data_IF_738090960602
#
_entry.id   IF_738090960602
#
_cell.length_a   1.000
_cell.length_b   1.000
_cell.length_c   1.000
_cell.angle_alpha   90.00
_cell.angle_beta   90.00
_cell.angle_gamma   90.00
#
_symmetry.space_group_name_H-M   'P 1'
#
loop_
_entity.id
_entity.type
_entity.pdbx_description
1 polymer ?
#
# COMPACT_ATOMS: atom_id res chain seq x y z
N UNK A 1 -28.24 -13.92 11.39
CA UNK A 1 -27.78 -12.74 11.69
C UNK A 1 -27.03 -12.10 9.97
N UNK A 2 -27.42 -11.05 9.81
CA UNK A 2 -27.11 -10.27 8.98
C UNK A 2 -25.26 -10.03 8.62
N UNK A 3 -25.09 -10.06 7.42
CA UNK A 3 -23.25 -9.72 7.49
C UNK A 3 -23.06 -8.50 7.85
N UNK A 4 -22.11 -7.97 8.51
CA UNK A 4 -21.96 -6.61 8.78
C UNK A 4 -21.04 -5.98 7.57
N UNK A 5 -21.86 -4.92 7.39
CA UNK A 5 -21.39 -3.94 6.07
C UNK A 5 -20.06 -3.44 6.13
N UNK A 6 -19.08 -3.78 5.20
CA UNK A 6 -17.53 -3.27 5.58
C UNK A 6 -17.55 -2.32 4.15
N UNK A 7 -16.70 -0.97 4.64
CA UNK A 7 -16.83 0.03 3.89
C UNK A 7 -15.28 -0.10 3.48
N UNK A 8 -14.89 -0.32 2.43
CA UNK A 8 -13.85 0.18 1.69
C UNK A 8 -13.26 1.58 1.10
N UNK A 9 -12.46 2.53 1.33
CA UNK A 9 -12.53 3.31 0.33
C UNK A 9 -11.03 3.60 -0.44
N UNK A 10 -11.46 3.97 -1.85
CA UNK A 10 -10.58 4.47 -2.99
C UNK A 10 -10.27 5.86 -2.27
N UNK A 11 -9.32 6.36 -2.00
CA UNK A 11 -8.91 7.89 -2.47
C UNK A 11 -8.48 8.29 -3.87
N UNK A 12 -8.21 7.54 -4.40
CA UNK A 12 -8.30 7.50 -6.24
C UNK A 12 -8.32 6.79 -6.74
N UNK A 13 -7.42 5.77 -7.48
CA UNK A 13 -8.32 5.09 -8.56
C UNK A 13 -8.11 3.97 -7.93
N UNK A 14 -8.68 2.74 -8.45
CA UNK A 14 -9.11 1.65 -7.80
C UNK A 14 -7.33 0.86 -8.47
N UNK A 15 -6.51 0.28 -7.30
CA UNK A 15 -5.35 -0.02 -7.35
C UNK A 15 -5.46 -1.35 -6.47
N UNK A 16 -4.48 -2.33 -6.47
CA UNK A 16 -3.58 -3.65 -5.95
C UNK A 16 -4.65 -3.46 -4.59
N UNK A 17 -3.93 -1.98 -3.37
CA UNK A 17 -4.42 -2.23 -2.36
C UNK A 17 -5.58 -1.92 -2.16
N UNK A 18 -6.53 -1.10 -2.78
CA UNK A 18 -7.86 -1.15 -2.78
C UNK A 18 -8.97 -2.63 -3.39
N UNK A 19 -8.15 -3.34 -4.00
CA UNK A 19 -8.46 -4.44 -4.51
C UNK A 19 -8.19 -6.00 -2.85
N UNK A 20 -7.30 -5.81 -2.45
CA UNK A 20 -6.75 -5.97 -1.66
C UNK A 20 -7.76 -6.09 -0.21
N UNK A 21 -8.10 -4.57 0.00
CA UNK A 21 -9.11 -4.57 0.89
C UNK A 21 -9.88 -4.70 0.65
N UNK A 22 -10.82 -4.98 -0.33
CA UNK A 22 -11.73 -5.45 -0.59
C UNK A 22 -11.34 -7.04 -0.43
N UNK A 23 -11.02 -7.58 -0.70
CA UNK A 23 -10.58 -9.10 0.06
C UNK A 23 -10.22 -9.22 0.70
N UNK A 24 -10.16 -8.51 1.86
CA UNK A 24 -10.16 -8.66 3.27
C UNK A 24 -11.98 -8.31 3.64
N UNK A 25 -12.13 -7.30 3.20
CA UNK A 25 -13.27 -6.90 3.97
C UNK A 25 -14.59 -8.23 3.46
N UNK A 26 -14.17 -9.01 2.59
CA UNK A 26 -15.02 -10.20 2.12
C UNK A 26 -14.57 -11.44 3.08
N UNK A 27 -14.32 -10.96 4.01
CA UNK A 27 -13.83 -12.05 5.27
C UNK A 27 -14.36 -11.71 6.50
N UNK A 28 -14.96 -10.30 6.50
CA UNK A 28 -15.29 -9.51 7.23
C UNK A 28 -16.86 -9.35 7.45
N UNK A 29 -17.21 -9.49 6.07
CA UNK A 29 -18.34 -8.85 5.73
C UNK A 29 -19.19 -8.43 4.51
N UNK A 30 -20.05 -7.77 4.19
CA UNK A 30 -20.33 -7.67 3.00
C UNK A 30 -19.65 -6.06 2.78
N UNK A 31 -18.86 -6.16 1.53
CA UNK A 31 -18.26 -5.41 0.98
C UNK A 31 -18.84 -4.19 0.13
N UNK A 32 -18.85 -2.81 0.49
CA UNK A 32 -19.41 -1.68 -0.06
C UNK A 32 -17.76 -0.63 -0.31
N UNK A 33 -18.17 -0.03 -1.59
CA UNK A 33 -16.88 0.70 -2.16
C UNK A 33 -17.39 2.00 -1.63
N UNK A 34 -16.60 3.08 -1.38
CA UNK A 34 -16.39 4.39 -1.30
C UNK A 34 -15.57 5.11 -2.76
N UNK A 35 -15.89 5.63 -3.37
CA UNK A 35 -14.29 6.44 -4.00
C UNK A 35 -14.86 7.46 -4.18
N UNK A 36 -13.72 8.94 -3.93
CA UNK A 36 -13.59 10.31 -4.05
C UNK A 36 -13.60 10.67 -5.19
N UNK A 37 -13.31 9.93 -6.23
CA UNK A 37 -13.25 10.38 -7.96
C UNK A 37 -14.31 9.40 -8.16
N UNK A 38 -14.80 9.84 -10.31
CA UNK A 38 -15.52 9.25 -10.91
C UNK A 38 -14.73 7.91 -10.90
N UNK A 39 -15.80 6.80 -11.11
CA UNK A 39 -15.06 5.15 -11.46
C UNK A 39 -15.34 5.54 -12.77
N UNK A 40 -14.52 4.84 -13.71
CA UNK A 40 -14.15 3.92 -15.03
C UNK A 40 -15.10 2.80 -15.10
N UNK A 41 -15.17 2.46 -16.45
CA UNK A 41 -15.49 1.29 -16.58
C UNK A 41 -15.04 0.20 -16.10
N UNK A 42 -13.16 0.03 -16.43
CA UNK A 42 -12.41 -0.70 -15.93
C UNK A 42 -12.40 -1.19 -14.12
N UNK A 43 -13.05 0.37 -13.20
CA UNK A 43 -12.71 0.42 -12.55
C UNK A 43 -13.85 -0.49 -12.04
N UNK A 44 -15.33 -0.53 -12.37
CA UNK A 44 -15.95 -0.95 -11.94
C UNK A 44 -16.10 -2.51 -12.29
N UNK A 45 -15.66 -2.62 -13.45
CA UNK A 45 -15.54 -4.33 -14.17
C UNK A 45 -14.70 -4.98 -12.59
N UNK A 46 -13.28 -4.73 -12.63
CA UNK A 46 -12.52 -4.88 -11.12
C UNK A 46 -13.34 -4.90 -9.92
N UNK A 47 -14.49 -3.85 -9.74
CA UNK A 47 -15.05 -4.34 -8.54
C UNK A 47 -15.75 -5.29 -8.51
N UNK A 48 -16.29 -5.34 -9.51
CA UNK A 48 -17.48 -6.43 -10.09
C UNK A 48 -16.96 -7.81 -9.30
N UNK A 49 -15.63 -8.39 -10.22
CA UNK A 49 -14.76 -9.51 -10.19
C UNK A 49 -14.33 -9.41 -8.56
N UNK A 50 -14.08 -8.53 -8.19
CA UNK A 50 -13.96 -8.79 -6.80
C UNK A 50 -14.60 -9.04 -5.58
N UNK A 51 -16.45 -8.77 -6.36
CA UNK A 51 -17.44 -9.30 -5.26
C UNK A 51 -17.90 -7.92 -4.91
N UNK A 52 -17.74 -6.49 -5.06
CA UNK A 52 -18.36 -5.16 -4.55
C UNK A 52 -19.17 -5.09 -5.30
N UNK A 53 -20.90 -5.37 -4.84
CA UNK A 53 -22.10 -5.22 -5.66
C UNK A 53 -22.72 -3.11 -5.66
N UNK A 54 -22.47 -2.97 -4.77
CA UNK A 54 -22.55 -1.50 -4.57
C UNK A 54 -21.02 -0.93 -4.23
N UNK A 55 -21.04 0.41 -5.16
CA UNK A 55 -20.00 1.60 -4.76
C UNK A 55 -20.87 2.93 -4.87
N UNK A 56 -20.55 3.90 -3.85
CA UNK A 56 -20.62 5.08 -4.06
C UNK A 56 -19.01 5.71 -4.15
N UNK A 57 -19.82 6.85 -4.75
CA UNK A 57 -18.99 8.01 -5.38
C UNK A 57 -19.48 9.25 -4.99
N UNK A 58 -18.59 10.08 -4.71
CA UNK A 58 -17.75 11.32 -3.85
C UNK A 58 -17.15 11.85 -4.52
N UNK A 59 -17.73 12.61 -5.62
CA UNK A 59 -16.74 13.38 -6.70
C UNK A 59 -16.13 14.40 -6.05
N UNK A 60 -15.36 14.52 -5.35
CA UNK A 60 -14.58 15.95 -4.70
C UNK A 60 -13.80 16.78 -5.41
N UNK A 61 -13.35 16.33 -6.68
CA UNK A 61 -12.28 17.27 -7.45
C UNK A 61 -11.25 17.08 -6.36
N UNK A 62 -10.25 18.19 -6.42
CA UNK A 62 -8.99 18.27 -5.87
C UNK A 62 -9.36 18.73 -4.31
N UNK A 63 -10.48 18.73 -3.99
CA UNK A 63 -10.81 18.76 -2.05
C UNK A 63 -10.98 17.43 -1.69
N UNK A 64 -10.72 16.38 -2.36
CA UNK A 64 -10.43 14.69 -1.79
C UNK A 64 -8.81 14.88 -1.40
N UNK A 65 -7.79 15.43 -2.05
CA UNK A 65 -6.62 16.23 -1.11
C UNK A 65 -6.46 16.56 0.22
N UNK A 66 -7.91 16.71 0.62
CA UNK A 66 -7.53 17.78 1.83
C UNK A 66 -8.44 15.92 2.61
N UNK A 67 -7.15 16.02 3.56
CA UNK A 67 -7.66 15.04 4.42
C UNK A 67 -9.14 15.21 5.80
N UNK A 68 -9.32 16.03 5.83
CA UNK A 68 -10.35 16.50 6.54
C UNK A 68 -11.80 16.08 6.00
N UNK A 69 -11.65 16.77 4.46
CA UNK A 69 -12.95 16.44 3.77
C UNK A 69 -13.11 14.97 3.10
N UNK A 70 -11.54 14.75 2.58
CA UNK A 70 -11.90 12.57 2.52
C UNK A 70 -12.07 12.07 4.15
N UNK A 71 -12.05 12.28 4.98
CA UNK A 71 -12.64 11.93 6.43
C UNK A 71 -14.38 11.86 6.62
N UNK A 72 -14.31 13.23 6.10
CA UNK A 72 -15.98 13.72 6.50
C UNK A 72 -16.98 12.53 4.82
N UNK A 73 -15.95 12.64 3.99
CA UNK A 73 -16.75 11.70 3.07
C UNK A 73 -16.89 10.36 3.49
N UNK A 74 -15.80 9.82 4.19
CA UNK A 74 -16.09 8.30 4.76
C UNK A 74 -16.84 8.18 6.21
N UNK A 75 -16.79 9.28 7.01
CA UNK A 75 -17.75 9.25 7.86
C UNK A 75 -19.40 9.02 7.35
N UNK A 76 -20.00 10.22 6.30
CA UNK A 76 -21.32 10.16 5.20
C UNK A 76 -21.28 8.67 4.77
N UNK A 77 -20.36 7.92 4.19
CA UNK A 77 -20.67 6.95 3.05
C UNK A 77 -20.97 5.47 4.93
N UNK A 78 -20.01 5.69 6.04
CA UNK A 78 -20.13 4.88 6.71
C UNK A 78 -21.51 4.88 7.10
N UNK A 79 -22.23 5.99 7.68
CA UNK A 79 -23.51 6.30 7.78
C UNK A 79 -24.04 5.87 6.91
N UNK A 80 -24.32 6.26 5.52
CA UNK A 80 -25.24 6.00 4.68
C UNK A 80 -25.48 4.68 4.29
N UNK A 81 -24.19 3.89 4.64
CA UNK A 81 -23.97 1.97 4.53
C UNK A 81 -24.47 1.50 5.79
N UNK A 82 -24.48 1.64 7.21
CA UNK A 82 -24.43 1.37 8.14
C UNK A 82 -23.19 0.38 8.42
N UNK A 83 -22.07 0.78 7.69
CA UNK A 83 -21.20 0.08 7.94
C UNK A 83 -20.05 0.38 9.14
N UNK A 84 -20.20 -0.79 10.01
CA UNK A 84 -19.71 -0.52 11.32
C UNK A 84 -17.88 -0.82 11.00
N UNK A 85 -17.15 -1.36 10.09
CA UNK A 85 -16.03 -1.15 9.70
C UNK A 85 -15.78 -0.51 8.50
N UNK A 86 -14.60 0.43 8.58
CA UNK A 86 -13.66 1.17 7.55
C UNK A 86 -12.60 0.50 7.35
N UNK A 87 -12.17 0.48 6.10
CA UNK A 87 -10.79 -0.08 5.32
C UNK A 87 -10.46 1.02 4.22
N UNK A 88 -9.31 1.30 4.50
CA UNK A 88 -8.73 2.17 3.74
C UNK A 88 -7.47 1.89 3.74
N UNK A 89 -6.77 1.63 2.27
CA UNK A 89 -5.31 1.54 2.05
C UNK A 89 -4.28 2.04 2.34
N UNK A 90 -3.52 2.24 3.60
CA UNK A 90 -2.43 2.98 4.03
C UNK A 90 -1.79 3.68 3.08
N UNK A 91 -1.93 5.18 3.22
CA UNK A 91 -1.10 5.93 2.79
C UNK A 91 -0.80 7.24 4.12
N UNK A 92 -0.13 8.00 3.76
CA UNK A 92 0.09 9.40 4.46
C UNK A 92 -1.55 10.25 4.71
N UNK A 93 -2.43 10.29 3.28
CA UNK A 93 -3.44 10.78 3.36
C UNK A 93 -4.68 9.98 3.99
N UNK A 94 -4.37 8.95 3.52
CA UNK A 94 -5.15 8.38 4.25
C UNK A 94 -4.73 7.89 5.67
N UNK A 95 -4.13 7.80 6.53
CA UNK A 95 -3.72 7.74 8.33
C UNK A 95 -4.47 8.83 8.68
N UNK A 96 -4.92 10.33 8.22
CA UNK A 96 -5.56 11.41 8.24
C UNK A 96 -7.13 11.51 8.12
N UNK A 97 -7.15 11.11 6.94
CA UNK A 97 -8.83 10.78 6.72
C UNK A 97 -8.92 9.89 7.21
N UNK A 98 -9.07 8.54 7.52
CA UNK A 98 -9.12 7.91 8.75
C UNK A 98 -9.28 8.26 10.05
N UNK A 99 -8.29 9.56 10.33
CA UNK A 99 -8.95 9.75 11.76
C UNK A 99 -9.25 10.65 11.78
N UNK A 100 -9.49 11.64 10.77
CA UNK A 100 -10.53 12.23 10.90
C UNK A 100 -12.36 11.74 10.80
N UNK A 101 -12.26 10.57 10.09
CA UNK A 101 -13.50 9.98 9.49
C UNK A 101 -13.60 8.99 11.36
N UNK A 102 -12.68 8.40 12.29
CA UNK A 102 -12.61 7.79 13.34
C UNK A 102 -13.66 8.84 14.21
N UNK A 103 -12.70 10.13 14.38
CA UNK A 103 -13.24 11.17 15.05
C UNK A 103 -14.91 11.13 14.92
N UNK A 104 -15.23 11.59 13.44
CA UNK A 104 -16.36 11.76 13.66
C UNK A 104 -17.83 10.94 13.79
N UNK A 105 -17.35 9.55 13.44
CA UNK A 105 -17.92 8.55 13.91
C UNK A 105 -17.90 7.91 15.33
N UNK A 106 -17.14 8.75 15.96
CA UNK A 106 -17.10 7.79 17.56
C UNK A 106 -16.17 6.97 17.40
N UNK A 107 -15.21 6.75 16.59
CA UNK A 107 -14.92 4.72 16.33
C UNK A 107 -13.17 4.95 16.37
N UNK A 108 -13.55 3.39 17.00
CA UNK A 108 -11.36 2.94 17.61
C UNK A 108 -11.04 3.26 15.73
N UNK A 109 -9.70 3.21 16.35
CA UNK A 109 -8.73 3.77 14.73
C UNK A 109 -7.59 2.70 15.30
N UNK A 110 -7.35 2.01 14.44
CA UNK A 110 -5.85 1.22 13.76
C UNK A 110 -5.27 1.43 12.51
N UNK A 111 -3.92 1.61 12.38
CA UNK A 111 -3.56 2.25 11.86
C UNK A 111 -2.17 0.97 11.47
N UNK A 112 -2.16 1.03 10.06
CA UNK A 112 -0.91 0.27 9.06
C UNK A 112 -0.92 -1.06 10.01
N UNK A 113 -2.23 -1.63 9.78
CA UNK A 113 -2.40 -2.98 10.00
C UNK A 113 -1.95 -3.82 8.79
N UNK A 114 -1.49 -5.30 9.29
CA UNK A 114 -1.39 -6.02 8.48
C UNK A 114 -2.06 -7.15 8.88
N UNK A 115 -2.75 -7.72 9.55
CA UNK A 115 -3.95 -8.74 9.75
C UNK A 115 -5.16 -7.60 10.03
N UNK A 116 -6.58 -8.27 9.64
CA UNK A 116 -7.23 -7.80 10.46
C UNK A 116 -8.71 -9.28 10.79
N UNK A 117 -9.23 -9.17 11.70
CA UNK A 117 -10.17 -10.26 12.14
C UNK A 117 -11.45 -9.94 12.84
N UNK A 118 -12.40 -10.45 12.43
CA UNK A 118 -13.29 -10.36 14.05
C UNK A 118 -13.17 -11.46 14.62
N UNK A 119 -12.99 -11.01 16.34
CA UNK A 119 -12.64 -11.83 17.13
C UNK A 119 -13.95 -11.81 18.25
N UNK A 120 -15.13 -12.31 18.43
CA UNK A 120 -16.31 -12.42 19.65
C UNK A 120 -16.95 -11.05 19.23
N UNK A 121 -16.73 -10.77 18.07
CA UNK A 121 -17.74 -9.14 17.56
C UNK A 121 -17.01 -8.20 17.45
N UNK A 122 -15.66 -8.05 17.85
CA UNK A 122 -14.61 -6.95 18.30
C UNK A 122 -13.39 -6.95 17.33
N UNK A 123 -12.88 -5.70 16.07
CA UNK A 123 -12.31 -5.93 15.08
C UNK A 123 -11.03 -5.78 15.80
N UNK A 124 -9.98 -6.88 15.55
CA UNK A 124 -8.68 -7.13 15.84
C UNK A 124 -7.68 -7.15 15.00
N UNK A 125 -6.71 -6.06 15.24
CA UNK A 125 -5.89 -5.70 14.20
C UNK A 125 -4.55 -5.96 15.06
N UNK A 126 -3.28 -6.48 14.26
CA UNK A 126 -1.88 -6.99 13.77
C UNK A 126 -0.76 -6.26 13.75
N UNK A 127 -0.14 -5.71 13.90
CA UNK A 127 0.93 -4.97 13.05
C UNK A 127 2.39 -5.46 13.59
N UNK A 128 3.60 -4.75 13.46
CA UNK A 128 4.76 -4.86 13.40
C UNK A 128 5.27 -3.43 13.96
N UNK A 129 5.60 -3.05 14.94
CA UNK A 129 6.01 -1.91 15.84
C UNK A 129 7.57 -1.85 16.09
N UNK A 130 8.12 -0.60 16.27
CA UNK A 130 9.60 -0.72 16.65
C UNK A 130 10.38 -0.95 16.03
N UNK A 131 10.06 -0.53 14.49
CA UNK A 131 10.70 -1.05 13.84
C UNK A 131 11.01 -2.82 13.12
N UNK A 132 9.81 -3.09 13.24
CA UNK A 132 9.27 -4.17 13.19
C UNK A 132 10.16 -5.69 14.25
N UNK A 133 10.82 -4.85 15.33
CA UNK A 133 11.43 -5.99 16.68
C UNK A 133 10.27 -6.41 17.39
N UNK A 134 8.88 -5.95 17.05
CA UNK A 134 7.28 -5.75 18.16
C UNK A 134 6.22 -6.07 17.44
N UNK A 135 5.60 -7.79 17.34
CA UNK A 135 4.59 -7.87 16.40
C UNK A 135 3.20 -7.79 18.06
N UNK A 136 2.44 -7.06 17.81
CA UNK A 136 0.79 -6.06 18.94
C UNK A 136 0.02 -7.20 17.89
N UNK A 137 -0.82 -7.00 18.84
CA UNK A 137 -2.55 -7.05 18.58
C UNK A 137 -3.29 -5.75 19.24
N UNK A 138 -4.30 -5.28 18.68
CA UNK A 138 -4.82 -3.96 19.38
C UNK A 138 -6.74 -5.12 18.66
N UNK A 139 -7.36 -4.53 19.47
CA UNK A 139 -9.05 -5.39 19.70
C UNK A 139 -9.72 -3.13 19.86
N UNK A 140 -10.66 -3.32 18.74
CA UNK A 140 -11.32 -1.83 18.80
C UNK A 140 -12.89 -2.60 18.95
N UNK A 141 -12.84 -1.62 20.68
CA UNK A 141 -14.43 -1.76 21.33
C UNK A 141 -14.72 -1.03 21.24
N UNK A 142 -15.68 -0.02 20.33
CA UNK A 142 -16.26 1.13 20.30
C UNK A 142 -17.08 0.36 18.81
N UNK A 143 -18.37 0.48 18.63
CA UNK A 143 -19.47 -0.06 17.74
C UNK A 143 -18.70 0.06 16.50
N UNK A 144 -18.32 1.25 15.76
CA UNK A 144 -17.89 1.30 14.75
C UNK A 144 -16.03 1.40 14.46
N UNK A 145 -15.29 0.42 13.68
CA UNK A 145 -13.57 0.13 13.77
C UNK A 145 -13.48 0.99 12.72
N UNK A 146 -12.10 2.30 12.13
CA UNK A 146 -11.67 2.45 11.05
C UNK A 146 -10.38 1.83 10.93
N UNK A 147 -9.79 1.10 10.40
CA UNK A 147 -8.65 0.96 9.68
C UNK A 147 -8.01 1.21 8.91
N UNK A 148 -6.55 1.52 8.63
CA UNK A 148 -5.88 1.57 7.44
C UNK A 148 -5.21 0.36 7.31
N UNK A 149 -4.96 -0.31 6.38
CA UNK A 149 -4.57 -1.74 5.86
C UNK A 149 -3.53 -1.67 4.74
N UNK A 150 -2.19 -2.07 5.50
CA UNK A 150 -1.05 -2.33 4.87
C UNK A 150 -1.25 -2.87 3.12
N UNK A 151 -0.37 -2.47 2.00
CA UNK A 151 0.02 -2.74 1.18
C UNK A 151 0.19 -3.98 1.11
N UNK A 152 0.14 -5.27 0.51
CA UNK A 152 0.54 -6.72 -0.06
C UNK A 152 0.46 -6.97 1.17
N UNK A 153 -0.36 -6.67 2.15
CA UNK A 153 -1.02 -7.75 3.31
C UNK A 153 -1.48 -8.84 3.09
N UNK A 154 -2.11 -8.30 1.48
CA UNK A 154 -3.33 -9.67 1.30
C UNK A 154 -3.33 -9.48 0.23
N UNK A 155 -3.28 -11.24 -0.37
CA UNK A 155 -3.48 -11.38 -1.99
C UNK A 155 -4.35 -10.66 -2.49
N UNK A 156 -4.85 -9.67 -3.26
CA UNK A 156 -5.91 -9.61 -3.74
C UNK A 156 -6.54 -10.61 -4.77
N UNK A 157 -7.58 -11.22 -4.64
CA UNK A 157 -8.05 -12.33 -5.61
C UNK A 157 -9.91 -11.66 -5.66
N UNK A 158 -10.28 -12.55 -6.64
CA UNK A 158 -11.50 -12.47 -7.32
C UNK A 158 -12.57 -13.02 -6.80
N UNK A 159 -13.48 -12.77 -6.29
CA UNK A 159 -14.90 -13.40 -5.53
C UNK A 159 -14.84 -14.64 -5.98
N UNK A 160 -15.49 -15.88 -5.73
CA UNK A 160 -16.18 -16.83 -5.98
C UNK A 160 -17.39 -16.57 -7.34
N UNK A 161 -17.88 -16.01 -7.06
CA UNK A 161 -18.72 -15.32 -8.34
C UNK A 161 -18.89 -13.77 -8.49
N UNK A 162 -18.27 -13.25 -9.68
CA UNK A 162 -18.29 -11.92 -10.39
C UNK A 162 -19.94 -11.25 -9.94
N UNK A 163 -19.76 -9.99 -9.46
CA UNK A 163 -21.03 -9.52 -9.33
C UNK A 163 -21.35 -8.55 -10.44
N UNK A 164 -22.58 -7.37 -10.65
CA UNK A 164 -22.65 -6.44 -11.37
C UNK A 164 -22.91 -4.62 -10.12
N UNK A 165 -21.07 -4.27 -10.39
CA UNK A 165 -21.67 -2.79 -9.19
C UNK A 165 -22.10 -1.78 -9.91
N UNK A 166 -23.48 -1.75 -9.24
CA UNK A 166 -23.97 -0.73 -8.74
C UNK A 166 -23.63 0.76 -8.35
N UNK A 167 -23.26 1.61 -9.31
CA UNK A 167 -22.87 2.58 -9.13
C UNK A 167 -23.72 3.82 -8.38
N UNK A 168 -23.56 4.30 -7.33
CA UNK A 168 -24.27 5.57 -6.62
C UNK A 168 -23.50 6.81 -6.15
N UNK A 169 -24.21 7.90 -6.81
CA UNK A 169 -24.00 9.07 -6.07
C UNK A 169 -24.04 9.02 -4.45
N UNK A 170 -23.00 10.15 -3.86
CA UNK A 170 -23.22 10.54 -2.36
C UNK A 170 -22.92 11.48 -2.48
N UNK A 171 -23.77 12.95 -1.69
CA UNK A 171 -23.68 13.75 -1.90
C UNK A 171 -22.94 14.55 -0.29
N UNK A 172 -21.77 15.18 -0.20
CA UNK A 172 -21.10 15.33 0.96
C UNK A 172 -20.13 16.74 0.53
N UNK A 173 -20.14 17.52 1.83
CA UNK A 173 -19.49 18.66 1.79
C UNK A 173 -18.36 18.91 1.28
N UNK A 174 -18.12 19.19 0.40
CA UNK A 174 -16.36 19.61 0.39
C UNK A 174 -16.06 20.72 0.58
N UNK A 175 -16.60 21.28 1.39
CA UNK A 175 -15.93 22.74 2.01
C UNK A 175 -14.71 22.34 2.89
N UNK A 176 -13.97 23.22 2.33
CA UNK A 176 -12.12 23.28 3.14
C UNK A 176 -12.06 23.75 4.46
N UNK A 177 -11.68 23.38 5.73
CA UNK A 177 -11.70 23.54 6.66
C UNK A 177 -10.88 25.03 6.31
N UNK A 178 -11.47 26.05 7.72
CA UNK A 178 -11.05 27.19 7.57
C UNK A 178 -9.52 27.23 7.78
N UNK A 179 -8.68 28.55 6.54
CA UNK A 179 -7.41 28.65 7.05
C UNK A 179 -6.54 27.41 5.59
N UNK A 180 -7.31 26.05 5.66
CA UNK A 180 -6.68 25.09 4.50
C UNK A 180 -6.81 26.04 2.97
N UNK A 181 -5.68 25.95 2.23
CA UNK A 181 -5.80 26.37 0.86
C UNK A 181 -5.29 25.33 0.60
N UNK A 182 -5.23 25.00 -0.67
CA UNK A 182 -5.27 23.74 -1.82
C UNK A 182 -4.31 24.48 -2.77
N UNK A 183 -2.81 24.73 -2.71
CA UNK A 183 -1.70 25.68 -3.57
C UNK A 183 -2.04 25.02 -4.57
N UNK A 184 -0.76 23.74 -4.82
CA UNK A 184 -0.37 23.08 -5.84
C UNK A 184 -0.71 21.77 -5.33
N UNK A 185 -1.29 21.20 -5.96
CA UNK A 185 -0.48 19.15 -6.18
C UNK A 185 0.18 18.81 -7.78
N UNK A 186 0.94 18.41 -7.04
CA UNK A 186 2.15 17.83 -8.29
C UNK A 186 1.68 16.08 -8.05
N UNK A 187 1.12 15.08 -9.14
CA UNK A 187 1.06 14.51 -9.47
C UNK A 187 2.62 14.12 -10.22
N UNK A 188 3.28 13.08 -9.58
CA UNK A 188 4.94 13.45 -10.42
C UNK A 188 4.91 11.92 -11.23
N UNK A 189 5.07 12.27 -12.74
CA UNK A 189 4.74 10.97 -13.68
C UNK A 189 5.22 9.89 -13.06
N UNK A 190 4.59 8.53 -12.98
CA UNK A 190 5.28 7.05 -13.04
C UNK A 190 6.04 6.77 -14.20
N UNK A 191 7.31 6.40 -13.40
CA UNK A 191 7.94 5.54 -14.67
C UNK A 191 6.98 4.79 -15.44
N UNK A 192 7.09 4.81 -17.00
CA UNK A 192 5.54 4.11 -17.51
C UNK A 192 5.99 2.56 -17.02
N UNK A 193 4.82 1.66 -16.80
CA UNK A 193 5.03 0.37 -17.01
C UNK A 193 5.43 -0.31 -15.62
N UNK A 194 6.11 0.33 -14.89
CA UNK A 194 6.20 -0.27 -13.45
C UNK A 194 5.00 0.27 -11.88
N UNK A 195 4.81 -0.13 -11.05
CA UNK A 195 4.11 -0.23 -10.11
C UNK A 195 5.08 1.05 -9.25
N UNK A 196 4.14 1.70 -8.42
CA UNK A 196 4.56 2.89 -7.43
C UNK A 196 5.19 2.08 -6.39
N UNK A 197 6.18 2.70 -6.30
CA UNK A 197 7.25 1.99 -4.94
C UNK A 197 6.63 1.67 -3.71
N UNK A 198 5.54 2.26 -3.17
CA UNK A 198 4.71 2.12 -2.29
C UNK A 198 3.80 1.00 -1.70
N UNK A 199 3.45 0.81 -3.60
CA UNK A 199 2.36 -0.24 -3.43
C UNK A 199 2.88 -1.52 -4.52
N UNK A 200 4.06 -1.85 -4.49
CA UNK A 200 4.64 -3.04 -5.20
C UNK A 200 4.42 -4.02 -4.68
N UNK A 201 4.10 -5.28 -5.15
CA UNK A 201 4.27 -6.35 -4.61
C UNK A 201 5.62 -6.81 -4.74
N UNK A 202 6.29 -6.20 -5.76
CA UNK A 202 8.21 -6.73 -5.70
C UNK A 202 8.99 -5.59 -5.85
N UNK A 203 9.89 -5.88 -5.33
CA UNK A 203 11.24 -4.34 -5.20
C UNK A 203 12.56 -4.67 -5.95
N UNK A 204 12.83 -3.91 -6.72
CA UNK A 204 14.29 -4.16 -6.91
C UNK A 204 14.87 -2.95 -6.49
N UNK A 205 16.18 -2.84 -5.39
CA UNK A 205 16.74 -1.60 -4.60
C UNK A 205 18.24 -1.66 -5.06
N UNK A 206 18.55 -0.67 -5.68
CA UNK A 206 19.63 -0.24 -5.66
C UNK A 206 20.62 0.49 -4.60
N UNK A 207 21.71 0.38 -4.18
CA UNK A 207 22.65 1.25 -3.26
C UNK A 207 23.66 1.82 -3.68
N UNK A 208 24.61 2.18 -2.88
CA UNK A 208 26.03 2.97 -3.45
C UNK A 208 27.08 1.60 -4.15
N UNK A 209 26.49 0.76 -3.83
CA UNK A 209 27.59 -0.59 -4.39
C UNK A 209 27.27 -0.71 -5.79
N UNK A 210 26.29 0.12 -6.56
CA UNK A 210 25.98 0.55 -7.81
C UNK A 210 26.93 1.55 -8.12
N UNK A 211 27.74 2.42 -7.53
CA UNK A 211 28.15 3.65 -8.55
C UNK A 211 27.62 4.17 -9.20
N UNK A 212 26.40 4.25 -9.12
CA UNK A 212 25.95 5.42 -10.28
C UNK A 212 25.15 4.25 -11.39
N UNK A 213 25.57 3.72 -11.56
CA UNK A 213 25.16 2.60 -12.33
C UNK A 213 23.96 1.45 -12.06
N UNK A 214 22.99 1.77 -12.19
CA UNK A 214 21.53 1.10 -12.18
C UNK A 214 21.04 0.11 -13.05
N UNK A 215 21.84 0.24 -14.47
CA UNK A 215 21.24 -0.94 -15.40
C UNK A 215 21.07 -2.24 -15.57
N UNK A 216 21.83 -2.95 -14.82
CA UNK A 216 21.42 -4.26 -13.72
C UNK A 216 20.51 -4.26 -13.13
N UNK A 217 20.05 -2.95 -11.79
CA UNK A 217 18.85 -2.92 -11.14
C UNK A 217 17.80 -3.16 -12.00
N UNK A 218 17.46 -2.29 -13.16
CA UNK A 218 16.75 -1.86 -13.56
C UNK A 218 16.57 -2.82 -14.73
N UNK A 219 17.41 -4.16 -15.53
CA UNK A 219 17.04 -5.07 -16.27
C UNK A 219 16.75 -6.32 -15.02
N UNK A 220 16.70 -6.48 -14.02
CA UNK A 220 16.07 -7.25 -12.66
C UNK A 220 14.61 -6.65 -12.77
N UNK A 221 14.71 -5.70 -12.59
CA UNK A 221 12.87 -5.00 -12.05
C UNK A 221 12.33 -5.00 -13.43
N UNK A 222 12.48 -5.32 -14.07
CA UNK A 222 11.92 -5.58 -15.68
C UNK A 222 11.17 -6.75 -15.73
N UNK A 223 12.84 -7.76 -15.66
CA UNK A 223 12.35 -9.39 -15.76
C UNK A 223 10.87 -9.74 -14.80
N UNK A 224 11.36 -9.16 -13.43
CA UNK A 224 10.07 -9.10 -12.58
C UNK A 224 8.91 -8.25 -12.48
N UNK A 225 8.63 -7.15 -13.20
CA UNK A 225 7.87 -6.22 -13.37
C UNK A 225 7.95 -5.52 -12.04
N UNK A 226 9.22 -5.32 -11.41
CA UNK A 226 8.90 -4.46 -10.11
C UNK A 226 8.93 -3.22 -9.80
N UNK A 227 8.84 -2.58 -8.76
CA UNK A 227 9.08 -1.36 -8.89
C UNK A 227 11.03 -1.19 -8.36
N UNK A 228 11.47 -0.16 -8.61
CA UNK A 228 12.71 0.18 -8.37
C UNK A 228 12.62 1.21 -7.25
N UNK A 229 13.64 0.84 -5.93
CA UNK A 229 14.07 1.47 -5.12
C UNK A 229 15.49 2.05 -4.91
N UNK A 230 15.57 2.74 -3.90
CA UNK A 230 17.61 3.17 -3.43
C UNK A 230 17.31 3.80 -2.08
N UNK A 231 18.59 3.91 -1.91
CA UNK A 231 19.06 4.53 -0.74
C UNK A 231 18.81 5.80 -0.01
N UNK A 232 19.32 6.18 0.71
CA UNK A 232 19.01 8.08 0.54
C UNK A 232 20.63 8.47 0.15
N UNK A 233 21.77 7.62 0.50
CA UNK A 233 22.96 7.97 -0.12
C UNK A 233 22.98 8.22 -1.99
N UNK A 234 22.41 7.42 -2.64
CA UNK A 234 22.09 7.16 -3.95
C UNK A 234 21.37 8.72 -4.52
N UNK A 235 20.55 8.98 -3.58
CA UNK A 235 19.47 10.14 -3.86
C UNK A 235 20.22 11.21 -3.08
N UNK A 236 20.92 11.41 -2.26
CA UNK A 236 22.36 12.54 -2.12
C UNK A 236 23.51 12.83 -3.09
N UNK A 237 23.73 11.92 -3.83
CA UNK A 237 24.37 11.88 -5.09
C UNK A 237 24.08 12.24 -6.24
N UNK A 238 22.65 12.73 -6.31
CA UNK A 238 21.98 12.36 -7.57
C UNK A 238 21.62 11.39 -8.28
N UNK A 239 22.03 9.73 -7.78
CA UNK A 239 21.63 9.21 -8.59
C UNK A 239 20.21 8.53 -9.17
N UNK A 240 19.56 9.11 -8.30
CA UNK A 240 18.12 8.76 -7.96
C UNK A 240 17.59 9.63 -7.75
N UNK A 241 16.11 9.73 -7.69
CA UNK A 241 14.86 10.38 -8.08
C UNK A 241 14.61 10.22 -5.99
N UNK A 242 14.18 11.56 -5.58
CA UNK A 242 13.38 11.60 -3.96
C UNK A 242 12.50 10.26 -3.81
N UNK A 243 11.89 10.20 -4.99
CA UNK A 243 10.52 9.53 -4.62
C UNK A 243 10.61 7.54 -4.85
N UNK A 244 12.44 7.66 -5.51
CA UNK A 244 12.33 6.06 -5.22
C UNK A 244 13.18 5.90 -3.85
N UNK A 245 13.41 6.97 -3.52
CA UNK A 245 14.00 6.52 -2.04
C UNK A 245 13.36 5.74 -0.64
N UNK A 246 14.24 4.89 -0.53
CA UNK A 246 13.36 3.74 0.91
C UNK A 246 14.28 4.14 2.27
N UNK A 247 13.35 4.54 3.18
CA UNK A 247 14.02 4.48 4.44
C UNK A 247 12.61 5.84 5.47
N UNK A 248 13.26 5.80 6.07
CA UNK A 248 12.40 6.68 7.62
C UNK A 248 11.68 7.57 6.73
N UNK A 249 12.76 8.73 6.37
CA UNK A 249 12.57 9.70 5.40
C UNK A 249 12.56 9.77 4.13
N UNK A 250 11.86 8.73 3.42
CA UNK A 250 11.65 8.47 2.42
C UNK A 250 10.51 7.40 2.41
N UNK A 251 9.74 6.81 1.23
CA UNK A 251 9.23 5.80 1.03
C UNK A 251 9.29 4.17 2.18
N UNK A 252 8.14 4.31 3.08
CA UNK A 252 8.26 3.08 3.83
C UNK A 252 7.38 1.92 3.29
N UNK A 253 7.40 0.77 2.22
CA UNK A 253 7.31 -0.55 1.36
C UNK A 253 7.47 -1.59 2.35
N UNK A 254 6.20 -2.53 2.00
CA UNK A 254 6.09 -4.00 2.10
C UNK A 254 5.89 -4.92 1.12
N UNK A 255 6.62 -4.59 0.15
CA UNK A 255 6.52 -5.99 -0.46
C UNK A 255 6.61 -7.61 -0.45
N UNK A 256 5.97 -8.19 -1.47
CA UNK A 256 6.24 -9.77 -0.89
C UNK A 256 7.61 -10.35 -1.34
N UNK A 257 8.39 -9.18 -2.17
CA UNK A 257 9.59 -9.70 -2.57
C UNK A 257 10.39 -8.57 -2.19
N UNK A 258 11.42 -8.49 -1.85
CA UNK A 258 12.71 -6.85 -1.65
C UNK A 258 13.75 -7.99 -2.24
N UNK A 259 14.78 -7.49 -3.09
CA UNK A 259 15.74 -7.41 -3.42
C UNK A 259 16.43 -6.15 -3.24
N UNK A 260 17.60 -6.59 -2.32
CA UNK A 260 18.33 -5.16 -2.37
C UNK A 260 19.74 -5.64 -2.40
N UNK A 261 20.28 -4.58 -3.53
CA UNK A 261 21.76 -4.51 -4.41
C UNK A 261 22.40 -3.22 -4.08
N UNK A 262 23.65 -3.86 -3.38
CA UNK A 262 24.73 -3.16 -3.22
C UNK A 262 24.56 -2.44 -1.99
N UNK A 263 23.37 -2.62 -1.10
CA UNK A 263 23.16 -1.77 -0.05
C UNK A 263 23.46 -2.26 1.38
N UNK A 264 23.73 -1.79 1.99
CA UNK A 264 24.65 -2.12 3.58
C UNK A 264 23.62 -2.15 4.43
N UNK A 265 22.51 -1.56 4.53
CA UNK A 265 21.39 -1.93 5.54
C UNK A 265 21.55 -0.68 6.58
N UNK A 266 21.74 0.08 6.32
CA UNK A 266 21.62 1.04 7.93
C UNK A 266 20.37 1.07 7.94
N UNK A 267 20.19 1.56 9.65
CA UNK A 267 19.04 1.76 10.06
C UNK A 267 18.09 2.15 9.55
N UNK A 268 18.21 3.54 8.88
CA UNK A 268 17.22 4.51 8.50
C UNK A 268 16.76 3.41 7.21
N UNK A 269 17.40 3.16 6.17
CA UNK A 269 17.23 2.03 5.11
C UNK A 269 16.21 1.22 5.28
N UNK A 270 16.77 0.03 6.54
CA UNK A 270 16.15 -1.07 7.36
C UNK A 270 14.81 -0.56 8.05
N UNK A 271 14.45 0.52 8.42
CA UNK A 271 13.07 0.75 8.96
C UNK A 271 12.34 0.98 7.63
N UNK A 272 12.51 1.39 6.54
CA UNK A 272 11.48 1.80 5.37
C UNK A 272 11.24 0.20 4.61
N UNK A 273 11.85 -0.97 4.92
CA UNK A 273 12.03 -2.17 4.19
C UNK A 273 11.86 -3.39 5.21
N UNK A 274 11.96 -3.05 6.28
CA UNK A 274 11.65 -4.46 6.86
C UNK A 274 10.31 -5.12 6.67
N UNK A 275 9.68 -4.20 6.52
CA UNK A 275 7.90 -5.21 6.65
C UNK A 275 7.68 -6.11 5.21
N UNK A 276 9.17 -6.11 4.35
CA UNK A 276 9.12 -7.12 3.70
C UNK A 276 8.55 -8.23 4.13
N UNK A 277 7.97 -9.44 2.58
CA UNK A 277 7.64 -10.67 3.23
C UNK A 277 8.67 -11.29 2.89
N UNK A 278 9.56 -11.60 2.07
CA UNK A 278 10.67 -12.03 1.77
C UNK A 278 12.22 -10.83 1.42
N UNK A 279 13.10 -10.96 1.89
CA UNK A 279 13.96 -9.91 2.17
C UNK A 279 15.74 -11.06 1.07
N UNK A 280 15.65 -10.67 -0.13
CA UNK A 280 16.77 -10.80 -0.99
C UNK A 280 18.36 -10.10 -0.68
N UNK A 281 19.51 -10.13 -0.22
CA UNK A 281 20.53 -9.52 -0.42
C UNK A 281 21.81 -10.01 -1.50
N UNK A 282 21.95 -8.99 -2.37
CA UNK A 282 23.40 -9.02 -3.07
C UNK A 282 23.88 -8.02 -2.78
N UNK A 283 25.25 -8.89 -2.48
CA UNK A 283 26.42 -7.44 -1.65
C UNK A 283 27.64 -8.17 -1.82
N UNK A 284 28.70 -7.62 -1.79
CA UNK A 284 30.11 -8.27 -1.90
C UNK A 284 30.48 -8.38 -0.29
N UNK A 285 29.78 -7.51 0.47
CA UNK A 285 30.42 -7.56 1.52
C UNK A 285 29.03 -8.88 2.22
N UNK A 286 29.98 -9.96 2.73
CA UNK A 286 28.90 -10.66 3.71
C UNK A 286 28.82 -10.43 5.03
N UNK A 287 29.39 -9.63 5.55
CA UNK A 287 29.26 -8.82 7.21
C UNK A 287 28.54 -8.02 6.53
N UNK A 288 27.68 -7.07 5.98
CA UNK A 288 26.62 -5.75 5.77
C UNK A 288 25.47 -6.25 6.41
N UNK A 289 24.98 -5.43 7.07
CA UNK A 289 23.72 -5.27 7.89
C UNK A 289 21.99 -6.09 7.34
N UNK A 290 22.13 -5.34 5.71
CA UNK A 290 21.37 -5.84 4.93
C UNK A 290 21.45 -7.70 5.11
N UNK A 291 22.47 -8.40 4.76
CA UNK A 291 22.73 -9.65 4.49
C UNK A 291 22.69 -10.17 5.64
N UNK A 292 22.71 -9.62 7.08
CA UNK A 292 22.24 -10.71 8.40
C UNK A 292 20.34 -10.95 8.25
N UNK A 293 20.23 -9.92 8.16
CA UNK A 293 18.74 -9.84 7.98
C UNK A 293 18.05 -10.60 6.93
N UNK A 294 18.41 -10.82 5.82
CA UNK A 294 18.32 -11.47 4.70
C UNK A 294 17.34 -13.28 4.99
N UNK A 295 16.65 -13.25 4.10
CA UNK A 295 16.10 -14.83 3.85
C UNK A 295 17.16 -15.67 2.77
N UNK A 296 17.67 -14.63 2.12
CA UNK A 296 18.42 -15.36 1.03
C UNK A 296 19.76 -14.14 0.48
N UNK A 297 21.11 -14.61 1.26
CA UNK A 297 22.48 -13.40 0.78
C UNK A 297 23.17 -14.17 -0.34
N UNK A 298 23.07 -13.64 -1.56
CA UNK A 298 24.14 -13.71 -2.49
C UNK A 298 25.17 -12.98 -2.97
N UNK A 299 26.79 -13.76 -2.47
CA UNK A 299 27.45 -12.54 -1.76
C UNK A 299 28.69 -12.79 -3.12
N UNK A 300 28.49 -11.52 -3.91
CA UNK A 300 28.80 -11.47 -5.60
C UNK A 300 28.71 -9.99 -5.42
N UNK A 301 29.48 -9.57 -6.94
CA UNK A 301 28.88 -8.52 -8.07
C UNK A 301 27.59 -8.69 -8.44
N UNK A 302 27.08 -7.22 -7.95
CA UNK A 302 25.83 -7.19 -8.47
C UNK A 302 25.29 -7.03 -10.06
N UNK A 303 26.68 -6.46 -10.78
CA UNK A 303 26.52 -5.87 -12.01
C UNK A 303 26.42 -7.53 -12.61
N UNK A 304 27.31 -8.51 -11.89
CA UNK A 304 27.16 -9.89 -12.86
C UNK A 304 25.68 -10.50 -12.05
N UNK A 305 25.34 -10.52 -10.85
CA UNK A 305 24.99 -11.44 -10.43
C UNK A 305 22.83 -10.90 -11.04
N UNK A 306 22.88 -9.64 -11.09
CA UNK A 306 21.38 -9.46 -11.43
C UNK A 306 21.21 -9.50 -12.94
N UNK A 307 21.62 -9.52 -13.64
CA UNK A 307 21.39 -9.79 -14.96
C UNK A 307 21.23 -11.26 -15.46
N UNK A 308 22.55 -11.73 -14.62
CA UNK A 308 22.22 -13.63 -14.44
C UNK A 308 20.80 -13.91 -14.14
N UNK A 309 20.49 -13.67 -12.92
CA UNK A 309 18.82 -13.78 -12.22
C UNK A 309 17.63 -13.49 -13.06
N UNK A 310 18.00 -11.92 -14.40
CA UNK A 310 16.99 -11.92 -14.68
C UNK A 310 17.24 -12.39 -15.78
N UNK A 311 17.96 -13.12 -16.51
CA UNK A 311 18.05 -14.07 -17.79
C UNK A 311 17.33 -15.27 -17.42
N UNK A 312 17.83 -16.12 -16.21
CA UNK A 312 17.07 -16.97 -15.51
C UNK A 312 15.73 -17.16 -15.49
N UNK A 313 15.11 -15.62 -14.50
CA UNK A 313 13.78 -15.48 -14.74
C UNK A 313 12.98 -15.82 -16.22
N UNK A 314 13.35 -14.99 -17.01
CA UNK A 314 12.96 -15.10 -18.30
C UNK A 314 12.85 -16.19 -18.95
N UNK A 315 13.48 -16.92 -18.99
CA UNK A 315 13.63 -18.49 -19.49
C UNK A 315 12.60 -19.71 -18.54
N UNK A 316 12.67 -19.26 -17.77
CA UNK A 316 11.69 -19.92 -16.85
C UNK A 316 10.16 -19.63 -17.01
N UNK A 317 10.00 -18.15 -17.11
CA UNK A 317 8.64 -17.87 -17.50
C UNK A 317 8.20 -18.25 -19.13
N UNK A 318 9.03 -18.77 -20.09
CA UNK A 318 8.60 -19.16 -21.64
C UNK A 318 9.24 -20.96 -21.36
N UNK A 319 8.99 -21.68 -20.40
CA UNK A 319 8.86 -22.87 -20.31
C UNK A 319 7.80 -23.37 -19.59
#
# INVERSE_FOLDING_TARGET
>A
MTAATVLVVALGEVRSPVLESVTLARTLGTPVLLSLQPLSEADTDALGRAGVARALVADLGEARHAPAVAGRAVATAAEATGATVVLLPTSFVAKEAAAHAAFLLDAGLLVDVATLRLESGELVGGKRVFAGTWETECAVTSPVAVATVRANAIVAADAPEAVTTAVEPLSVDATLPRGLVLDEHEEHPRAEGRPALAEAAVVVAGGRGTEGDFAAVEELADALGAAIGTTRDCVDEGWQPHDAQIGQTGVTIAPRLYIGAGISGAPHHHGGMQASGTIVAVNVDPDAPLVQIADLAVIGDLQEILPAAAQAIREHRES
#
